data_IF_096978356354
#
_entry.id   IF_096978356354
#
_cell.length_a   1.000
_cell.length_b   1.000
_cell.length_c   1.000
_cell.angle_alpha   90.00
_cell.angle_beta   90.00
_cell.angle_gamma   90.00
#
_symmetry.space_group_name_H-M   'P 1'
#
loop_
_entity.id
_entity.type
_entity.pdbx_description
1 polymer ?
#
# COMPACT_ATOMS: atom_id res chain seq x y z
N UNK A 1 -11.93 -24.05 -64.87
CA UNK A 1 -11.56 -24.72 -63.12
C UNK A 1 -10.88 -23.48 -62.32
N UNK A 2 -10.13 -22.18 -62.60
CA UNK A 2 -9.42 -21.90 -62.04
C UNK A 2 -10.97 -20.36 -61.37
N UNK A 3 -11.75 -19.96 -61.80
CA UNK A 3 -12.60 -19.24 -61.41
C UNK A 3 -13.25 -19.61 -59.98
N UNK A 4 -13.63 -20.59 -59.80
CA UNK A 4 -14.28 -21.39 -58.64
C UNK A 4 -13.42 -21.33 -57.74
N UNK A 5 -12.00 -21.81 -57.86
CA UNK A 5 -10.70 -21.69 -56.78
C UNK A 5 -10.38 -20.11 -56.46
N UNK A 6 -9.99 -19.17 -57.52
CA UNK A 6 -10.15 -17.83 -56.66
C UNK A 6 -11.03 -17.43 -56.06
N UNK A 7 -12.81 -17.36 -56.10
CA UNK A 7 -13.55 -17.44 -55.44
C UNK A 7 -13.83 -17.75 -54.10
N UNK A 8 -13.30 -19.19 -53.84
CA UNK A 8 -12.88 -19.63 -52.66
C UNK A 8 -11.34 -19.11 -51.97
N UNK A 9 -10.54 -18.96 -52.58
CA UNK A 9 -9.38 -18.26 -51.49
C UNK A 9 -9.58 -16.54 -51.51
N UNK A 10 -10.57 -16.09 -52.04
CA UNK A 10 -10.85 -14.45 -51.40
C UNK A 10 -11.97 -14.25 -50.34
N UNK A 11 -12.86 -15.37 -50.39
CA UNK A 11 -13.76 -16.37 -49.10
C UNK A 11 -12.92 -16.21 -47.54
N UNK A 12 -11.77 -17.00 -48.49
CA UNK A 12 -11.06 -17.20 -46.78
C UNK A 12 -10.40 -16.42 -46.56
N UNK A 13 -9.46 -15.50 -47.54
CA UNK A 13 -8.85 -14.67 -46.96
C UNK A 13 -10.04 -13.55 -46.41
N UNK A 14 -11.28 -12.74 -46.97
CA UNK A 14 -11.98 -12.14 -46.25
C UNK A 14 -12.49 -12.03 -44.99
N UNK A 15 -12.91 -13.62 -44.16
CA UNK A 15 -13.06 -14.20 -42.78
C UNK A 15 -12.05 -14.23 -42.51
N UNK A 16 -10.33 -14.55 -42.86
CA UNK A 16 -9.79 -14.32 -41.71
C UNK A 16 -9.45 -12.73 -40.93
N UNK A 17 -9.50 -12.12 -41.71
CA UNK A 17 -9.74 -10.77 -41.35
C UNK A 17 -10.74 -10.13 -40.43
N UNK A 18 -11.33 -10.69 -40.03
CA UNK A 18 -13.27 -10.67 -38.91
C UNK A 18 -12.53 -11.06 -37.63
N UNK A 19 -12.00 -12.22 -37.50
CA UNK A 19 -11.29 -12.64 -36.24
C UNK A 19 -9.67 -11.94 -35.34
N UNK A 20 -9.48 -10.68 -36.01
CA UNK A 20 -8.29 -9.98 -35.54
C UNK A 20 -9.36 -9.03 -34.76
N UNK A 21 -10.40 -10.03 -33.28
CA UNK A 21 -10.67 -8.97 -32.05
C UNK A 21 -9.76 -8.88 -31.09
N UNK A 22 -8.61 -7.92 -31.18
CA UNK A 22 -7.66 -7.70 -30.45
C UNK A 22 -8.73 -7.28 -28.79
N UNK A 23 -8.80 -8.21 -28.29
CA UNK A 23 -9.60 -7.89 -27.32
C UNK A 23 -8.91 -6.64 -26.85
N UNK A 24 -9.01 -5.61 -26.48
CA UNK A 24 -8.70 -4.23 -25.92
C UNK A 24 -8.91 -4.77 -24.49
N UNK A 25 -8.17 -5.08 -23.60
CA UNK A 25 -8.19 -5.09 -22.36
C UNK A 25 -8.53 -3.58 -22.16
N UNK A 26 -9.35 -3.03 -21.59
CA UNK A 26 -9.61 -1.92 -21.22
C UNK A 26 -8.66 -1.13 -19.63
N UNK A 27 -7.79 -0.61 -20.34
CA UNK A 27 -6.14 -0.25 -19.33
C UNK A 27 -7.22 0.78 -18.63
N UNK A 28 -8.65 0.78 -17.99
CA UNK A 28 -9.19 1.88 -17.10
C UNK A 28 -7.73 1.68 -15.70
N UNK A 29 -7.28 2.52 -15.37
CA UNK A 29 -6.09 2.40 -14.63
C UNK A 29 -7.09 2.20 -13.06
N UNK A 30 -6.81 1.29 -12.70
CA UNK A 30 -7.66 0.29 -11.48
C UNK A 30 -7.55 1.48 -10.33
N UNK A 31 -8.29 2.17 -9.67
CA UNK A 31 -8.35 2.82 -8.68
C UNK A 31 -7.85 2.45 -7.43
N UNK A 32 -6.53 2.08 -6.78
CA UNK A 32 -6.16 1.61 -5.51
C UNK A 32 -6.70 2.08 -4.37
N UNK A 33 -6.84 3.29 -4.15
CA UNK A 33 -7.95 3.84 -3.00
C UNK A 33 -9.09 3.12 -3.15
N UNK A 34 -9.96 2.68 -4.13
CA UNK A 34 -11.10 2.69 -4.08
C UNK A 34 -10.71 1.05 -4.03
N UNK A 35 -10.01 -0.02 -4.24
CA UNK A 35 -9.79 -1.44 -3.75
C UNK A 35 -9.42 -1.46 -2.30
N UNK A 36 -8.50 -0.35 -1.54
CA UNK A 36 -8.13 -0.34 -0.35
C UNK A 36 -9.51 -0.17 0.77
N UNK A 37 -10.26 0.91 0.03
CA UNK A 37 -11.66 1.35 0.57
C UNK A 37 -12.37 0.28 0.73
N UNK A 38 -12.70 -0.65 -0.36
CA UNK A 38 -13.55 -1.80 -0.41
C UNK A 38 -12.80 -3.14 0.91
N UNK A 39 -11.90 -3.75 0.73
CA UNK A 39 -11.42 -4.69 1.22
C UNK A 39 -10.15 -4.66 2.40
N UNK A 40 -9.75 -3.18 2.33
CA UNK A 40 -9.00 -3.23 3.51
C UNK A 40 -9.39 -2.02 5.00
N UNK A 41 -9.52 -1.49 4.43
CA UNK A 41 -10.34 -0.36 5.35
C UNK A 41 -11.00 -0.32 6.79
N UNK A 42 -11.66 -1.94 6.68
CA UNK A 42 -12.42 -2.07 7.93
C UNK A 42 -11.35 -2.76 8.85
N UNK A 43 -10.38 -3.13 8.52
CA UNK A 43 -9.34 -3.70 9.54
C UNK A 43 -8.07 -2.07 9.51
N UNK A 44 -7.89 -1.46 8.50
CA UNK A 44 -6.42 -0.80 8.26
C UNK A 44 -6.86 0.75 8.73
N UNK A 45 -6.81 1.57 9.55
CA UNK A 45 -6.73 2.97 8.89
C UNK A 45 -5.20 3.29 8.33
N UNK A 46 -5.85 4.46 7.16
CA UNK A 46 -4.48 5.26 6.39
C UNK A 46 -3.96 5.85 7.62
N UNK A 47 -4.56 6.56 8.43
CA UNK A 47 -3.26 7.41 9.47
C UNK A 47 -3.79 6.83 11.00
N UNK A 48 -2.88 7.22 11.88
CA UNK A 48 -2.98 6.80 13.13
C UNK A 48 -4.10 7.63 14.14
N UNK A 49 -4.92 6.91 14.78
CA UNK A 49 -4.58 5.64 15.20
C UNK A 49 -4.85 4.12 14.62
N UNK A 50 -4.18 3.31 15.00
CA UNK A 50 -4.45 1.52 14.18
C UNK A 50 -6.24 1.69 14.71
N UNK A 51 -6.83 0.42 13.70
CA UNK A 51 -7.75 0.12 14.17
C UNK A 51 -7.25 -1.46 14.62
N UNK A 52 -7.78 -2.52 14.19
CA UNK A 52 -7.40 -4.35 14.00
C UNK A 52 -6.35 -4.48 13.52
N UNK A 53 -5.53 -3.65 12.73
CA UNK A 53 -4.32 -3.62 11.74
C UNK A 53 -3.67 -2.17 11.50
N UNK A 54 -2.20 -2.50 11.47
CA UNK A 54 -1.30 -1.31 11.31
C UNK A 54 -2.00 -0.31 10.57
N UNK A 55 -1.71 1.40 10.72
CA UNK A 55 -2.06 2.01 10.04
C UNK A 55 -1.04 2.19 8.51
N UNK A 56 -1.72 2.51 7.46
CA UNK A 56 -0.98 2.51 6.26
C UNK A 56 -0.01 3.63 5.79
N UNK A 57 0.09 4.61 6.63
CA UNK A 57 0.87 5.95 6.44
C UNK A 57 2.42 5.23 6.96
N UNK A 58 2.60 4.82 8.06
CA UNK A 58 3.68 4.19 9.27
C UNK A 58 4.20 2.50 8.10
N UNK A 59 3.55 1.82 7.38
CA UNK A 59 3.32 0.79 6.59
C UNK A 59 4.39 1.68 5.27
N UNK A 60 3.62 2.20 4.58
CA UNK A 60 4.67 3.24 3.54
C UNK A 60 6.16 3.12 3.73
N UNK A 61 6.01 4.27 4.88
CA UNK A 61 7.12 4.80 5.36
C UNK A 61 8.24 3.66 5.78
N UNK A 62 8.28 2.43 6.23
CA UNK A 62 8.88 1.29 6.31
C UNK A 62 9.28 0.77 4.81
N UNK A 63 8.34 0.49 3.74
CA UNK A 63 8.48 -0.06 2.81
C UNK A 63 9.38 1.29 2.10
N UNK A 64 9.36 2.71 1.89
CA UNK A 64 10.55 3.63 1.05
C UNK A 64 11.78 3.30 2.09
N UNK A 65 12.00 2.95 2.81
CA UNK A 65 13.25 2.82 3.72
C UNK A 65 13.73 1.24 3.38
N UNK A 66 13.24 0.52 3.43
CA UNK A 66 13.50 -0.69 2.31
C UNK A 66 13.88 -0.88 1.19
N UNK A 67 13.00 -0.36 0.23
CA UNK A 67 13.46 -0.46 -0.96
C UNK A 67 13.31 0.94 -1.74
N UNK A 68 14.70 1.27 -2.52
CA UNK A 68 15.28 2.32 -3.55
C UNK A 68 14.57 2.58 -4.10
N UNK A 69 13.56 1.65 -5.00
CA UNK A 69 12.52 2.14 -6.27
C UNK A 69 10.87 1.62 -6.04
N UNK A 70 10.12 2.44 -6.31
CA UNK A 70 8.56 2.41 -6.01
C UNK A 70 8.30 0.75 -6.63
N UNK A 71 8.82 0.33 -7.99
CA UNK A 71 8.98 -0.79 -8.38
C UNK A 71 8.86 -1.85 -7.55
N UNK A 72 10.29 -2.20 -6.84
CA UNK A 72 10.66 -3.07 -6.05
C UNK A 72 9.72 -3.49 -4.85
N UNK A 73 9.13 -1.62 -4.40
CA UNK A 73 8.44 -1.65 -2.86
C UNK A 73 7.23 -2.12 -3.21
N UNK A 74 6.38 -2.08 -4.67
CA UNK A 74 4.97 -2.65 -4.80
C UNK A 74 4.92 -3.87 -5.50
N UNK A 75 6.03 -5.06 -5.94
CA UNK A 75 6.03 -6.02 -6.07
C UNK A 75 6.33 -6.76 -4.71
N UNK A 76 7.17 -6.24 -3.86
CA UNK A 76 7.28 -7.05 -2.56
C UNK A 76 5.44 -6.89 -1.93
N UNK A 77 4.83 -5.86 -1.95
CA UNK A 77 3.53 -5.89 -1.54
C UNK A 77 2.93 -6.46 -1.94
N UNK A 78 2.79 -6.98 -3.59
CA UNK A 78 1.46 -6.87 -4.14
C UNK A 78 1.98 -8.57 -3.91
N UNK A 79 3.28 -9.51 -3.63
CA UNK A 79 3.48 -10.60 -3.28
C UNK A 79 2.98 -10.90 -1.63
N UNK A 80 3.55 -10.00 -1.18
CA UNK A 80 3.46 -10.49 0.58
C UNK A 80 1.55 -10.19 0.32
N UNK A 81 0.79 -9.80 -0.11
CA UNK A 81 -0.60 -9.44 0.06
C UNK A 81 -1.47 -10.66 -0.60
N UNK A 82 -0.93 -11.20 -1.60
CA UNK A 82 -1.07 -13.07 -1.93
C UNK A 82 -0.96 -13.55 -1.42
N UNK A 83 0.32 -13.65 -0.53
CA UNK A 83 0.77 -14.77 0.56
C UNK A 83 1.24 -14.26 1.53
N UNK A 84 0.50 -13.64 2.43
CA UNK A 84 1.41 -13.14 3.43
C UNK A 84 2.02 -14.47 4.47
N UNK A 85 3.41 -14.02 5.02
CA UNK A 85 4.28 -14.94 5.47
C UNK A 85 5.06 -13.89 6.38
N UNK A 86 5.65 -14.47 7.55
CA UNK A 86 6.09 -13.81 8.93
C UNK A 86 7.28 -12.94 8.06
N UNK A 87 8.24 -14.01 7.67
CA UNK A 87 9.93 -13.44 7.50
C UNK A 87 10.05 -12.88 6.08
N UNK A 88 8.62 -12.50 5.63
CA UNK A 88 8.71 -11.28 4.36
C UNK A 88 8.16 -10.46 4.77
N UNK A 89 7.36 -10.03 5.96
CA UNK A 89 7.10 -9.13 6.74
C UNK A 89 7.59 -7.46 6.57
N UNK A 90 7.22 -6.70 6.24
CA UNK A 90 7.97 -5.86 6.58
C UNK A 90 7.95 -5.03 7.83
N UNK A 91 7.36 -5.23 8.60
CA UNK A 91 7.47 -4.71 10.08
C UNK A 91 6.59 -6.30 10.86
N UNK A 92 7.90 -6.74 11.49
CA UNK A 92 7.54 -7.80 12.08
C UNK A 92 6.99 -7.45 13.44
N UNK A 93 6.83 -5.90 13.96
CA UNK A 93 6.68 -5.97 15.49
C UNK A 93 5.34 -5.77 14.93
N UNK A 94 4.25 -5.51 13.81
CA UNK A 94 3.19 -5.37 13.43
C UNK A 94 2.61 -6.59 13.72
N UNK A 95 3.04 -8.01 13.15
CA UNK A 95 2.51 -9.13 13.23
C UNK A 95 2.84 -9.36 15.31
N UNK A 96 3.77 -9.11 15.82
CA UNK A 96 3.46 -9.37 17.42
C UNK A 96 2.19 -8.80 17.46
N UNK A 97 1.80 -7.51 16.99
CA UNK A 97 0.58 -6.81 17.73
C UNK A 97 -0.56 -7.31 17.14
N UNK A 98 -0.64 -7.94 15.96
CA UNK A 98 -1.87 -7.43 15.23
C UNK A 98 -2.02 -8.92 14.76
N UNK A 99 -1.37 -9.89 15.03
CA UNK A 99 -1.10 -11.18 14.50
C UNK A 99 -0.86 -11.10 12.64
N UNK A 100 -0.73 -11.99 11.65
CA UNK A 100 -0.47 -12.36 9.79
C UNK A 100 -1.52 -11.91 9.83
N UNK A 101 -1.07 -10.81 8.66
CA UNK A 101 -2.75 -10.32 7.84
C UNK A 101 -2.88 -11.92 7.24
N UNK A 102 -4.19 -12.27 6.97
CA UNK A 102 -4.89 -13.01 5.76
C UNK A 102 -4.57 -12.88 4.70
N UNK A 103 -4.18 -13.87 3.74
CA UNK A 103 -4.35 -13.67 2.35
C UNK A 103 -4.86 -13.03 1.64
N UNK A 104 -5.13 -12.40 0.87
CA UNK A 104 -6.06 -11.61 0.16
C UNK A 104 -6.60 -11.97 -1.63
N UNK A 105 -7.48 -12.48 -1.68
CA UNK A 105 -8.13 -13.44 -2.47
C UNK A 105 -8.31 -12.17 -3.58
N UNK A 106 -7.59 -11.10 -4.25
CA UNK A 106 -7.59 -10.61 -5.24
C UNK A 106 -7.05 -10.69 -6.54
N UNK A 107 -7.44 -10.24 -7.77
CA UNK A 107 -6.93 -10.46 -9.16
C UNK A 107 -5.49 -10.18 -8.95
N UNK A 108 -4.94 -10.17 -9.30
CA UNK A 108 -3.05 -10.06 -9.39
C UNK A 108 -2.90 -8.29 -9.70
N UNK A 109 -3.84 -7.88 -10.93
CA UNK A 109 -3.74 -6.42 -11.01
C UNK A 109 -4.18 -5.50 -9.99
N UNK A 110 -4.80 -5.77 -9.07
CA UNK A 110 -6.20 -5.26 -8.16
C UNK A 110 -4.42 -5.18 -6.82
N UNK A 111 -4.37 -6.41 -6.67
CA UNK A 111 -3.21 -6.30 -5.86
C UNK A 111 -2.23 -5.41 -6.18
N UNK A 112 -1.71 -5.24 -7.15
CA UNK A 112 -0.55 -4.20 -7.88
C UNK A 112 -1.12 -3.22 -7.64
N UNK A 113 -2.49 -2.69 -8.06
CA UNK A 113 -2.49 -1.30 -7.70
C UNK A 113 -2.93 -1.19 -6.61
N UNK A 114 -3.49 -1.80 -5.29
CA UNK A 114 -3.61 -1.47 -3.71
C UNK A 114 -1.97 -1.10 -3.40
N UNK A 115 -1.33 -2.36 -3.62
CA UNK A 115 0.32 -1.78 -3.72
C UNK A 115 0.81 -0.40 -4.17
N UNK A 116 0.70 0.02 -4.91
CA UNK A 116 0.82 1.50 -5.39
C UNK A 116 0.40 2.51 -5.12
N UNK A 117 -1.04 2.43 -4.76
CA UNK A 117 -1.69 3.35 -3.97
C UNK A 117 -1.10 3.07 -2.23
N UNK A 118 -0.66 2.25 -1.49
CA UNK A 118 0.07 2.04 -0.24
C UNK A 118 1.04 2.70 -0.08
N UNK A 119 2.23 2.50 -1.39
CA UNK A 119 3.46 3.23 -1.67
C UNK A 119 3.23 4.34 -1.52
N UNK A 120 2.52 5.27 -2.04
CA UNK A 120 1.99 6.58 -2.49
C UNK A 120 1.59 7.26 -1.28
N UNK A 121 1.20 6.54 -0.08
CA UNK A 121 0.89 7.04 1.34
C UNK A 121 1.89 7.17 2.29
N UNK A 122 3.38 7.55 1.64
CA UNK A 122 4.36 7.43 2.13
C UNK A 122 4.45 9.41 2.51
N UNK A 123 4.55 9.78 3.75
CA UNK A 123 4.68 11.17 3.67
C UNK A 123 6.21 11.17 5.32
N UNK A 124 7.17 12.18 4.23
CA UNK A 124 8.10 12.45 5.17
C UNK A 124 7.78 13.68 6.38
N UNK A 125 7.05 13.74 6.12
CA UNK A 125 6.68 14.61 7.10
C UNK A 125 5.91 14.21 8.80
N UNK A 126 5.90 13.08 8.15
CA UNK A 126 5.41 12.05 9.43
C UNK A 126 6.52 10.65 9.69
N UNK A 127 7.42 12.15 10.93
CA UNK A 127 8.50 11.18 11.40
C UNK A 127 8.22 9.60 11.86
N UNK A 128 8.79 8.88 11.36
CA UNK A 128 9.02 7.17 11.88
C UNK A 128 9.24 7.61 13.65
N UNK A 129 8.18 7.39 14.10
CA UNK A 129 7.65 7.53 15.52
C UNK A 129 8.87 7.67 15.90
N UNK A 130 9.68 8.37 16.05
CA UNK A 130 10.42 8.94 17.71
C UNK A 130 9.29 8.11 18.89
N UNK A 131 9.41 6.32 19.21
CA UNK A 131 8.93 5.95 19.83
C UNK A 131 8.08 6.45 20.85
N UNK A 132 6.16 6.46 21.09
CA UNK A 132 5.75 7.00 21.88
C UNK A 132 6.78 6.44 23.47
N UNK A 133 7.66 7.15 23.33
CA UNK A 133 8.51 7.31 24.66
C UNK A 133 8.07 8.23 25.46
N UNK A 134 7.14 7.58 26.43
CA UNK A 134 7.41 8.21 27.88
C UNK A 134 7.40 9.51 27.95
N UNK A 135 5.92 10.31 28.75
CA UNK A 135 6.38 11.53 29.11
C UNK A 135 7.51 11.54 29.80
N UNK A 136 8.38 12.70 29.03
CA UNK A 136 9.52 13.95 29.65
C UNK A 136 8.39 14.53 30.01
N UNK A 137 7.65 14.53 31.77
CA UNK A 137 7.35 15.21 32.25
C UNK A 137 8.32 17.02 32.58
N UNK A 138 8.13 17.95 32.07
CA UNK A 138 8.68 19.03 32.14
C UNK A 138 7.96 19.62 33.25
N UNK A 139 8.40 19.29 34.52
CA UNK A 139 8.03 19.79 35.81
C UNK A 139 8.66 21.56 35.72
N UNK A 140 8.33 22.22 35.11
CA UNK A 140 8.29 24.06 35.27
C UNK A 140 8.17 24.06 37.12
N UNK A 141 9.11 23.88 37.93
CA UNK A 141 9.46 24.35 39.09
C UNK A 141 9.58 25.87 39.06
N UNK A 142 8.08 26.34 39.36
CA UNK A 142 8.49 28.07 39.91
C UNK A 142 8.63 28.08 40.74
N UNK A 143 10.11 28.17 41.51
CA UNK A 143 10.85 29.02 42.78
C UNK A 143 10.63 30.26 42.92
N UNK A 144 9.35 30.63 43.36
CA UNK A 144 9.24 31.61 44.22
C UNK A 144 9.94 31.91 45.26
N UNK A 145 11.28 32.09 45.40
CA UNK A 145 12.15 32.51 46.49
C UNK A 145 12.05 34.39 46.64
N UNK A 146 11.07 34.16 47.78
CA UNK A 146 10.89 35.52 48.44
C UNK A 146 11.70 35.48 49.71
N UNK A 147 12.82 35.99 49.16
CA UNK A 147 13.98 36.64 50.51
C UNK A 147 13.56 37.76 50.34
N UNK A 148 12.66 38.11 51.86
CA UNK A 148 12.67 40.10 52.76
C UNK A 148 13.95 39.60 53.70
N UNK A 149 14.86 40.56 53.79
CA UNK A 149 15.65 40.61 54.53
C UNK A 149 15.38 42.03 55.38
N UNK A 150 15.05 42.11 56.43
CA UNK A 150 14.76 43.17 57.48
C UNK A 150 16.43 43.32 58.62
N UNK A 151 16.78 44.25 58.07
CA UNK A 151 17.54 45.27 59.13
C UNK A 151 17.30 45.19 60.95
N UNK A 152 18.39 45.24 60.82
CA UNK A 152 18.69 46.17 61.93
C UNK A 152 20.24 45.52 62.61
#
# INVERSE_FOLDING_TARGET
MTYLAMKRLLFILAMGLLFNSTAQAATGTLNGKAIFDKNCSVCHSVMPPPKSAPPITPLASHYHQKYSTKKDGVNHLAAYLKSPNKDKAIDPQAITRFGLMPAQALPDAELRAVAEWVWDQYNPNMGMGRGMGMGQGQGQGMGMGRGRGMNQ
#
